data_IF_521839735791
#
_entry.id   IF_521839735791
#
_cell.length_a   1.000
_cell.length_b   1.000
_cell.length_c   1.000
_cell.angle_alpha   90.00
_cell.angle_beta   90.00
_cell.angle_gamma   90.00
#
_symmetry.space_group_name_H-M   'P 1'
#
loop_
_entity.id
_entity.type
_entity.pdbx_description
1 polymer ?
#
# COMPACT_ATOMS: atom_id res chain seq x y z
N UNK A 1 10.35 -3.22 15.05
CA UNK A 1 9.97 -1.98 15.36
C UNK A 1 8.42 -1.51 15.94
N UNK A 2 8.75 -0.62 16.75
CA UNK A 2 7.37 -0.75 17.64
C UNK A 2 6.58 0.65 17.31
N UNK A 3 5.29 0.55 17.34
CA UNK A 3 4.39 1.29 17.00
C UNK A 3 4.53 2.68 17.83
N UNK A 4 4.83 3.77 17.49
CA UNK A 4 4.53 5.23 17.65
C UNK A 4 2.99 5.35 18.63
N UNK A 5 2.61 4.99 19.81
CA UNK A 5 1.57 5.66 20.57
C UNK A 5 1.15 6.87 20.20
N UNK A 6 1.47 7.73 19.85
CA UNK A 6 0.95 9.12 19.23
C UNK A 6 0.57 9.07 17.88
N UNK A 7 0.91 8.41 17.13
CA UNK A 7 1.00 8.69 15.70
C UNK A 7 -0.63 7.66 15.53
N UNK A 8 -1.45 8.75 14.66
CA UNK A 8 -3.01 8.75 13.93
C UNK A 8 -3.11 7.70 13.23
N UNK A 9 -2.08 7.20 12.58
CA UNK A 9 -1.92 5.81 12.10
C UNK A 9 -2.47 4.60 12.92
N UNK A 10 -2.11 4.59 14.00
CA UNK A 10 -3.00 3.90 15.06
C UNK A 10 -3.84 3.61 15.23
N UNK A 11 -5.19 4.89 14.66
CA UNK A 11 -6.77 4.57 15.02
C UNK A 11 -7.47 3.69 13.97
N UNK A 12 -6.46 2.63 13.38
CA UNK A 12 -6.86 1.67 11.90
C UNK A 12 -6.40 0.80 12.64
N UNK A 13 -7.09 -0.47 12.17
CA UNK A 13 -7.26 -1.86 12.41
C UNK A 13 -6.46 -2.58 11.46
N UNK A 14 -5.76 -3.49 11.27
CA UNK A 14 -5.13 -3.93 10.15
C UNK A 14 -4.59 -5.52 10.81
N UNK A 15 -4.82 -6.84 10.31
CA UNK A 15 -4.31 -7.53 10.84
C UNK A 15 -2.45 -7.67 10.49
N UNK A 16 -1.67 -7.59 11.72
CA UNK A 16 -0.39 -7.61 12.10
C UNK A 16 0.42 -8.84 11.72
N UNK A 17 -0.34 -9.86 11.67
CA UNK A 17 0.13 -11.39 11.62
C UNK A 17 0.04 -11.86 10.14
N UNK A 18 -0.72 -10.78 8.95
CA UNK A 18 -1.08 -11.36 7.95
C UNK A 18 0.42 -11.71 6.64
N UNK A 19 1.38 -10.79 7.02
CA UNK A 19 2.80 -11.85 6.24
C UNK A 19 3.61 -12.42 7.05
N UNK A 20 2.78 -12.83 8.36
CA UNK A 20 4.22 -14.05 9.15
C UNK A 20 3.29 -15.46 8.55
N UNK A 21 2.13 -15.83 8.27
CA UNK A 21 2.01 -17.59 7.86
C UNK A 21 1.66 -17.45 6.57
N UNK A 22 2.02 -17.93 5.58
CA UNK A 22 1.50 -18.33 4.28
C UNK A 22 0.39 -19.02 4.08
N UNK A 23 -0.60 -18.23 3.66
CA UNK A 23 -1.67 -18.74 3.13
C UNK A 23 -1.75 -18.09 1.45
N UNK A 24 -2.90 -18.68 0.49
CA UNK A 24 -3.13 -18.21 -0.91
C UNK A 24 -3.20 -16.54 -0.99
N UNK A 25 -4.33 -15.92 0.24
CA UNK A 25 -4.55 -15.05 0.07
C UNK A 25 -3.04 -14.18 0.44
N UNK A 26 -2.19 -14.22 1.53
CA UNK A 26 -0.74 -13.73 1.96
C UNK A 26 -0.40 -13.77 0.69
N UNK A 27 0.30 -14.91 -0.40
CA UNK A 27 0.69 -15.05 -1.26
C UNK A 27 0.37 -13.84 -2.69
N UNK A 28 -0.99 -13.87 -2.66
CA UNK A 28 -1.53 -12.79 -3.80
C UNK A 28 -1.56 -11.32 -3.65
N UNK A 29 -1.75 -11.17 -2.09
CA UNK A 29 -1.45 -9.81 -1.93
C UNK A 29 0.24 -9.63 -1.98
N UNK A 30 0.91 -10.56 -1.60
CA UNK A 30 2.44 -9.81 -1.56
C UNK A 30 2.72 -10.29 -3.02
N UNK A 31 2.24 -10.96 -3.93
CA UNK A 31 3.02 -10.55 -5.43
C UNK A 31 1.77 -8.98 -6.28
N UNK A 32 1.02 -8.75 -5.49
CA UNK A 32 0.82 -7.49 -6.02
C UNK A 32 1.33 -6.48 -5.38
N UNK A 33 1.85 -6.68 -4.26
CA UNK A 33 2.83 -5.72 -3.40
C UNK A 33 3.91 -5.66 -4.67
N UNK A 34 4.40 -6.94 -5.29
CA UNK A 34 5.87 -6.80 -6.13
C UNK A 34 5.56 -6.32 -7.38
N UNK A 35 4.22 -6.56 -8.01
CA UNK A 35 3.67 -5.80 -9.22
C UNK A 35 3.65 -4.40 -9.05
N UNK A 36 2.52 -3.57 -8.63
CA UNK A 36 2.03 -2.50 -8.52
C UNK A 36 2.25 -2.03 -7.30
N UNK A 37 2.05 -2.54 -5.72
CA UNK A 37 2.54 -2.01 -4.94
C UNK A 37 3.86 -0.82 -4.09
N UNK A 38 3.74 -0.43 -3.20
CA UNK A 38 5.06 0.64 -3.33
C UNK A 38 4.61 0.57 -1.48
N UNK A 39 5.97 0.77 -0.96
CA UNK A 39 6.84 0.74 0.55
C UNK A 39 7.52 2.36 0.39
N UNK A 40 6.39 2.85 1.25
CA UNK A 40 6.78 4.31 1.44
C UNK A 40 7.53 4.65 2.88
N UNK A 41 8.60 4.77 2.80
CA UNK A 41 9.81 5.55 3.85
C UNK A 41 9.04 6.87 4.27
N UNK A 42 7.83 6.82 5.23
CA UNK A 42 7.52 8.48 5.70
C UNK A 42 7.96 8.47 7.24
N UNK A 43 8.79 7.69 7.94
CA UNK A 43 9.67 8.21 9.32
C UNK A 43 9.42 8.95 9.57
N UNK A 44 10.30 9.88 8.86
CA UNK A 44 10.84 11.69 9.27
C UNK A 44 9.13 12.20 9.67
N UNK A 45 8.44 12.29 8.56
CA UNK A 45 7.29 13.11 8.78
C UNK A 45 6.20 13.13 9.27
N UNK A 46 5.78 10.89 9.27
CA UNK A 46 4.74 10.74 9.87
C UNK A 46 4.86 10.11 11.37
N UNK A 47 6.24 9.63 11.27
CA UNK A 47 6.58 8.47 11.99
C UNK A 47 6.05 7.13 12.06
N UNK A 48 5.86 7.12 11.06
CA UNK A 48 4.87 6.01 10.31
C UNK A 48 6.32 5.19 8.93
N UNK A 49 5.40 3.82 8.65
CA UNK A 49 5.83 3.54 7.75
C UNK A 49 4.49 3.09 6.54
N UNK A 50 4.34 3.42 5.02
CA UNK A 50 3.00 2.93 4.63
C UNK A 50 3.13 1.99 3.56
N UNK A 51 2.22 1.02 3.55
CA UNK A 51 2.20 0.45 2.40
C UNK A 51 0.89 1.04 1.89
N UNK A 52 1.05 0.99 0.28
CA UNK A 52 0.31 1.89 -0.73
C UNK A 52 0.02 0.41 -2.09
N UNK A 53 -1.02 0.67 -1.70
CA UNK A 53 -1.72 -0.10 -3.02
C UNK A 53 -2.40 0.79 -3.85
N UNK A 54 -2.19 1.07 -4.94
CA UNK A 54 -2.52 1.39 -6.41
C UNK A 54 -3.49 0.51 -7.68
N UNK A 55 -4.68 1.02 -7.87
CA UNK A 55 -5.17 0.33 -8.94
C UNK A 55 -6.30 1.20 -9.38
N UNK A 56 -6.83 0.59 -10.66
CA UNK A 56 -7.81 1.44 -11.28
C UNK A 56 -8.85 0.67 -11.08
N UNK A 57 -9.19 -0.84 -10.59
CA UNK A 57 -10.20 -1.58 -9.94
C UNK A 57 -10.32 -1.18 -8.37
N UNK A 58 -11.69 -1.22 -8.04
CA UNK A 58 -12.23 -0.76 -6.68
C UNK A 58 -12.47 -1.98 -5.99
N UNK A 59 -12.52 -3.07 -6.46
CA UNK A 59 -13.22 -4.01 -6.68
C UNK A 59 -12.01 -4.99 -5.98
N UNK A 60 -11.02 -5.07 -6.26
CA UNK A 60 -9.62 -5.70 -5.95
C UNK A 60 -9.05 -5.13 -4.89
N UNK A 61 -9.01 -3.60 -4.98
CA UNK A 61 -8.56 -2.87 -3.42
C UNK A 61 -9.31 -3.43 -2.42
N UNK A 62 -10.62 -3.69 -2.64
CA UNK A 62 -11.96 -3.79 -1.54
C UNK A 62 -11.37 -5.25 -1.00
N UNK A 63 -11.04 -6.24 -1.54
CA UNK A 63 -10.85 -7.35 -1.58
C UNK A 63 -9.34 -7.60 -1.19
N UNK A 64 -8.87 -6.64 -1.30
CA UNK A 64 -7.18 -7.00 -0.53
C UNK A 64 -7.11 -6.59 0.67
N UNK A 65 -7.99 -5.10 0.69
CA UNK A 65 -8.65 -4.45 2.02
C UNK A 65 -8.85 -5.74 3.09
N UNK A 66 -9.99 -6.20 2.57
CA UNK A 66 -10.63 -7.45 3.54
C UNK A 66 -9.84 -8.77 3.69
N UNK A 67 -8.74 -8.91 2.85
CA UNK A 67 -7.79 -9.97 2.95
C UNK A 67 -6.83 -9.67 4.32
N UNK A 68 -6.51 -8.59 4.47
CA UNK A 68 -5.56 -7.54 5.42
C UNK A 68 -6.61 -7.43 6.45
N UNK A 69 -8.01 -7.47 6.92
CA UNK A 69 -8.55 -7.38 7.77
C UNK A 69 -8.60 -5.93 8.06
N UNK A 70 -8.72 -5.23 7.49
CA UNK A 70 -8.39 -3.55 7.26
C UNK A 70 -9.68 -2.99 7.28
N UNK A 71 -9.73 -1.87 8.49
CA UNK A 71 -10.73 -0.76 7.95
C UNK A 71 -10.10 0.95 7.76
N UNK A 72 -8.94 0.49 6.97
CA UNK A 72 -8.36 1.75 5.92
C UNK A 72 -9.46 2.49 5.11
N UNK A 73 -9.39 3.81 5.00
CA UNK A 73 -10.51 3.52 3.64
C UNK A 73 -9.51 4.27 1.98
N UNK A 74 -10.23 3.12 0.80
CA UNK A 74 -10.03 3.65 -0.38
C UNK A 74 -10.22 4.93 -0.53
N UNK A 75 -9.24 5.55 -0.94
CA UNK A 75 -9.50 6.54 -1.54
C UNK A 75 -9.29 6.88 -3.58
N UNK A 76 -10.35 7.57 -3.67
CA UNK A 76 -10.24 8.31 -4.91
C UNK A 76 -9.27 8.92 -5.50
N UNK A 77 -8.45 8.59 -6.46
CA UNK A 77 -7.46 9.56 -7.02
C UNK A 77 -7.61 10.30 -8.48
N UNK A 78 -8.82 11.12 -8.62
CA UNK A 78 -9.08 11.82 -9.75
C UNK A 78 -8.46 11.88 -10.90
N UNK A 79 -9.09 11.69 -12.22
CA UNK A 79 -8.45 11.75 -13.41
C UNK A 79 -7.46 12.90 -13.95
N UNK A 80 -6.25 12.33 -13.95
CA UNK A 80 -5.10 13.63 -14.37
C UNK A 80 -5.59 14.35 -15.68
N UNK A 81 -5.53 15.02 -16.09
CA UNK A 81 -5.27 15.97 -17.26
C UNK A 81 -3.46 15.96 -17.61
N UNK A 82 -2.88 15.76 -18.29
CA UNK A 82 -1.42 15.66 -18.85
C UNK A 82 -1.62 16.46 -20.13
N UNK A 83 -1.18 18.13 -20.03
CA UNK A 83 -0.77 18.66 -21.63
C UNK A 83 0.18 17.99 -22.01
N UNK A 84 0.65 17.89 -23.37
CA UNK A 84 1.14 17.48 -23.97
C UNK A 84 1.65 18.11 -25.04
N UNK A 85 2.58 18.70 -26.30
CA UNK A 85 3.13 19.56 -27.34
C UNK A 85 1.83 19.05 -28.34
N UNK A 86 1.59 17.64 -28.68
CA UNK A 86 0.45 16.85 -29.22
C UNK A 86 -0.85 16.68 -29.15
N UNK A 87 -0.99 17.57 -27.66
CA UNK A 87 -2.75 16.93 -27.28
C UNK A 87 -2.82 17.05 -25.97
N UNK A 88 -3.85 16.78 -25.63
CA UNK A 88 -4.47 16.30 -24.26
C UNK A 88 -4.26 15.10 -23.69
N UNK A 89 -3.48 14.44 -22.98
CA UNK A 89 -4.01 13.48 -22.32
C UNK A 89 -5.07 13.22 -20.93
N UNK A 90 -6.07 12.22 -20.96
CA UNK A 90 -6.49 12.26 -19.51
C UNK A 90 -6.44 10.91 -18.93
N UNK A 91 -5.76 10.55 -17.80
CA UNK A 91 -5.84 9.72 -17.51
C UNK A 91 -7.18 8.80 -16.92
N UNK A 92 -7.61 7.79 -16.55
CA UNK A 92 -8.57 6.78 -15.52
C UNK A 92 -8.54 7.49 -14.38
N UNK A 93 -9.91 7.75 -13.90
CA UNK A 93 -10.38 7.31 -12.10
C UNK A 93 -9.07 6.02 -11.48
N UNK A 94 -8.42 6.44 -10.48
CA UNK A 94 -7.58 5.35 -9.98
C UNK A 94 -7.81 5.03 -8.28
N UNK A 95 -8.09 4.24 -7.86
CA UNK A 95 -8.07 4.33 -6.43
C UNK A 95 -7.10 3.72 -5.20
N UNK A 96 -6.66 3.87 -4.14
CA UNK A 96 -5.16 3.81 -3.75
C UNK A 96 -5.89 3.04 -2.15
N UNK A 97 -5.17 2.62 -1.80
CA UNK A 97 -5.99 1.77 -0.24
C UNK A 97 -3.92 1.94 0.20
N UNK A 98 -4.28 2.66 1.44
CA UNK A 98 -3.13 3.58 2.32
C UNK A 98 -2.55 2.72 3.72
N UNK A 99 -1.71 1.70 3.77
CA UNK A 99 -1.74 1.46 5.10
C UNK A 99 -0.83 2.10 6.33
N UNK A 100 -0.97 2.21 7.34
CA UNK A 100 0.35 2.77 7.67
C UNK A 100 0.56 1.96 9.15
N UNK A 101 1.33 1.29 9.06
CA UNK A 101 2.36 0.05 9.84
C UNK A 101 3.52 -0.45 9.61
N UNK A 102 3.86 -0.17 10.86
CA UNK A 102 5.76 -0.30 10.73
C UNK A 102 5.70 -1.95 10.74
N UNK A 103 5.23 -2.45 11.58
CA UNK A 103 5.25 -3.91 11.92
C UNK A 103 5.24 -4.70 10.37
N UNK A 104 4.35 -4.77 9.93
CA UNK A 104 4.32 -4.74 8.37
C UNK A 104 4.95 -4.72 7.48
N UNK A 105 5.39 -3.56 7.54
CA UNK A 105 6.47 -3.11 6.30
C UNK A 105 7.74 -3.85 6.89
N UNK A 106 7.90 -3.84 7.94
CA UNK A 106 9.05 -4.73 8.20
C UNK A 106 9.10 -6.42 7.50
N UNK A 107 7.51 -6.74 7.77
CA UNK A 107 7.44 -8.06 7.65
C UNK A 107 7.82 -8.20 6.44
N UNK A 108 7.54 -7.09 5.12
CA UNK A 108 7.29 -7.24 4.10
C UNK A 108 9.15 -7.02 3.42
N UNK A 109 9.58 -5.73 4.19
CA UNK A 109 11.25 -6.00 3.82
C UNK A 109 12.26 -6.89 3.55
N UNK A 110 11.65 -8.06 4.89
CA UNK A 110 12.18 -9.32 5.54
C UNK A 110 11.62 -10.36 4.50
N UNK A 111 10.51 -10.17 3.65
CA UNK A 111 10.30 -11.53 2.52
C UNK A 111 10.93 -10.85 1.33
N UNK A 112 11.97 -9.80 1.34
CA UNK A 112 12.54 -9.36 0.39
C UNK A 112 12.11 -7.98 -0.70
N UNK A 113 10.93 -7.45 -0.29
CA UNK A 113 10.75 -6.14 -0.83
C UNK A 113 11.30 -5.09 -0.35
N UNK A 114 11.51 -4.29 -0.87
CA UNK A 114 12.64 -3.09 -0.67
C UNK A 114 11.38 -1.33 -1.54
N UNK A 115 12.53 -0.31 -0.81
CA UNK A 115 11.81 0.45 -1.17
C UNK A 115 12.21 0.32 -2.42
N UNK A 116 11.63 1.95 -3.40
CA UNK A 116 11.90 1.99 -5.08
C UNK A 116 12.34 0.88 -5.54
N UNK A 117 11.14 -0.39 -5.23
CA UNK A 117 11.67 -1.95 -6.35
C UNK A 117 12.29 -1.50 -7.08
N UNK A 118 11.79 -0.70 -7.98
CA UNK A 118 12.58 -0.81 -9.61
C UNK A 118 13.81 -0.05 -9.72
N UNK A 119 14.53 0.02 -8.91
CA UNK A 119 15.57 0.54 -8.40
C UNK A 119 17.10 -0.28 -7.49
N UNK A 120 16.02 -1.85 -7.50
CA UNK A 120 16.83 -2.65 -6.92
C UNK A 120 16.65 -4.16 -7.14
N UNK A 121 15.28 -4.25 -7.61
CA UNK A 121 14.98 -5.58 -8.26
C UNK A 121 14.85 -5.40 -9.55
#
# INVERSE_FOLDING_TARGET
>A
MVRDPRGGHNRKAVSENFFKTWSPEMAYVLGFMFADGSLLDTNISSRTYYLFFANNDLDLLSQIRSSLDSNHRIYVKPPCVIRHKNGKYTSHEGYVLRIGNKVMYRDLINLGLTHRKSKTI
#
